data_IF_752470766687
#
_entry.id   IF_752470766687
#
_cell.length_a   1.000
_cell.length_b   1.000
_cell.length_c   1.000
_cell.angle_alpha   90.00
_cell.angle_beta   90.00
_cell.angle_gamma   90.00
#
_symmetry.space_group_name_H-M   'P 1'
#
loop_
_entity.id
_entity.type
_entity.pdbx_description
1 polymer ?
#
# COMPACT_ATOMS: atom_id res chain seq x y z
N UNK A 1 -34.08 -29.74 20.07
CA UNK A 1 -33.20 -29.45 19.17
C UNK A 1 -31.94 -28.47 19.15
N UNK A 2 -31.29 -28.96 19.82
CA UNK A 2 -29.61 -28.14 20.71
C UNK A 2 -28.91 -28.03 18.69
N UNK A 3 -29.15 -27.18 18.07
CA UNK A 3 -27.77 -26.71 16.71
C UNK A 3 -27.07 -26.65 17.14
N UNK A 4 -26.17 -27.67 16.60
CA UNK A 4 -24.47 -27.07 17.02
C UNK A 4 -24.53 -25.39 16.39
N UNK A 5 -23.84 -24.69 17.01
CA UNK A 5 -24.51 -23.41 16.63
C UNK A 5 -22.94 -22.65 16.09
N UNK A 6 -22.20 -23.54 15.29
CA UNK A 6 -21.37 -22.73 14.84
C UNK A 6 -20.96 -22.94 13.07
N UNK A 7 -22.01 -23.29 12.73
CA UNK A 7 -22.47 -23.24 11.06
C UNK A 7 -22.97 -21.37 10.73
N UNK A 8 -22.42 -21.38 9.73
CA UNK A 8 -23.21 -20.15 9.19
C UNK A 8 -24.14 -19.94 8.59
N UNK A 9 -25.45 -19.53 8.63
CA UNK A 9 -26.57 -19.73 7.30
C UNK A 9 -27.00 -18.82 6.65
N UNK A 10 -25.99 -17.40 6.62
CA UNK A 10 -26.51 -16.39 5.81
C UNK A 10 -25.25 -15.71 4.84
N UNK A 11 -25.56 -14.60 4.05
CA UNK A 11 -24.71 -14.00 3.78
C UNK A 11 -22.94 -14.93 3.16
N UNK A 12 -22.26 -13.91 2.83
CA UNK A 12 -21.12 -14.15 2.33
C UNK A 12 -20.29 -15.68 2.61
N UNK A 13 -20.94 -16.13 4.34
CA UNK A 13 -20.11 -17.38 4.55
C UNK A 13 -20.93 -18.83 4.55
N UNK A 14 -22.29 -18.89 4.19
CA UNK A 14 -23.28 -19.46 4.05
C UNK A 14 -22.40 -20.99 3.89
N UNK A 15 -22.95 -21.41 4.85
CA UNK A 15 -22.56 -23.35 4.66
C UNK A 15 -20.83 -23.41 5.94
N UNK A 16 -20.29 -22.16 6.06
CA UNK A 16 -18.91 -21.75 7.06
C UNK A 16 -19.19 -22.03 7.92
N UNK A 17 -17.85 -22.24 8.80
CA UNK A 17 -17.94 -22.24 11.19
C UNK A 17 -17.49 -20.61 11.05
N UNK A 18 -18.01 -20.33 12.09
CA UNK A 18 -17.81 -19.11 12.98
C UNK A 18 -16.21 -18.97 12.94
N UNK A 19 -15.11 -19.98 13.13
CA UNK A 19 -13.90 -19.61 13.20
C UNK A 19 -13.42 -19.15 12.10
N UNK A 20 -14.37 -19.69 10.68
CA UNK A 20 -13.78 -19.11 9.51
C UNK A 20 -13.87 -17.74 9.01
N UNK A 21 -15.28 -17.36 9.73
CA UNK A 21 -16.18 -15.73 9.87
C UNK A 21 -15.09 -14.93 10.66
N UNK A 22 -14.38 -15.58 11.76
CA UNK A 22 -14.23 -14.34 12.57
C UNK A 22 -12.65 -13.96 12.59
N UNK A 23 -11.85 -14.74 11.10
CA UNK A 23 -10.70 -14.07 10.78
C UNK A 23 -10.89 -13.11 9.60
N UNK A 24 -12.23 -12.79 8.85
CA UNK A 24 -12.44 -11.77 8.17
C UNK A 24 -12.69 -10.70 9.35
N UNK A 25 -12.04 -9.54 10.10
CA UNK A 25 -12.52 -8.59 10.54
C UNK A 25 -13.32 -7.50 10.08
N UNK A 26 -13.15 -7.35 9.16
CA UNK A 26 -13.69 -6.11 8.33
C UNK A 26 -15.46 -6.69 8.28
N UNK A 27 -15.38 -8.16 7.80
CA UNK A 27 -16.58 -8.57 7.54
C UNK A 27 -17.34 -8.44 9.02
N UNK A 28 -16.65 -9.42 9.94
CA UNK A 28 -16.97 -9.42 11.28
C UNK A 28 -18.09 -7.48 12.19
N UNK A 29 -16.85 -7.08 11.64
CA UNK A 29 -17.19 -5.62 12.09
C UNK A 29 -18.40 -4.91 11.74
N UNK A 30 -18.54 -4.90 9.80
CA UNK A 30 -20.11 -4.76 9.16
C UNK A 30 -21.28 -5.55 9.96
N UNK A 31 -21.02 -6.88 10.34
CA UNK A 31 -22.14 -7.91 10.70
C UNK A 31 -22.39 -7.04 12.21
N UNK A 32 -21.70 -7.02 13.00
CA UNK A 32 -22.15 -6.16 14.75
C UNK A 32 -22.88 -4.82 13.74
N UNK A 33 -22.51 -4.23 12.98
CA UNK A 33 -23.81 -3.14 12.91
C UNK A 33 -24.90 -3.11 12.17
N UNK A 34 -25.17 -4.64 11.90
CA UNK A 34 -26.11 -4.73 10.70
C UNK A 34 -27.47 -5.37 12.33
N UNK A 35 -28.90 -4.32 12.18
CA UNK A 35 -30.02 -4.65 13.20
C UNK A 35 -30.49 -6.17 13.02
N UNK A 36 -30.75 -6.82 11.26
CA UNK A 36 -31.12 -8.19 11.55
C UNK A 36 -29.71 -9.42 12.06
N UNK A 37 -29.04 -8.93 12.41
CA UNK A 37 -27.79 -9.81 12.67
C UNK A 37 -27.93 -9.91 14.04
N UNK A 38 -27.73 -8.88 14.99
CA UNK A 38 -27.89 -8.44 16.68
C UNK A 38 -29.53 -9.31 16.71
N UNK A 39 -30.93 -9.00 16.23
CA UNK A 39 -31.71 -9.40 16.69
C UNK A 39 -32.19 -11.21 15.57
N UNK A 40 -31.75 -11.83 14.88
CA UNK A 40 -32.05 -12.75 14.75
C UNK A 40 -30.73 -13.73 15.06
N UNK A 41 -29.72 -13.26 15.23
CA UNK A 41 -28.79 -14.44 15.60
C UNK A 41 -28.08 -13.97 16.80
N UNK A 42 -27.77 -13.36 18.05
CA UNK A 42 -27.77 -13.08 19.38
C UNK A 42 -26.47 -13.89 19.63
N UNK A 43 -26.84 -14.91 19.40
CA UNK A 43 -25.82 -15.92 20.02
C UNK A 43 -23.94 -15.68 19.34
N UNK A 44 -24.26 -15.69 18.19
CA UNK A 44 -23.30 -15.30 17.09
C UNK A 44 -23.07 -13.72 17.03
N UNK A 45 -24.02 -13.07 17.06
CA UNK A 45 -23.80 -11.90 17.58
C UNK A 45 -22.96 -11.27 18.45
N UNK A 46 -22.92 -11.83 19.62
CA UNK A 46 -22.70 -11.96 21.21
C UNK A 46 -21.08 -12.78 21.08
N UNK A 47 -20.56 -13.61 20.10
CA UNK A 47 -19.25 -14.15 20.15
C UNK A 47 -18.52 -13.69 19.02
N UNK A 48 -19.14 -12.66 17.86
CA UNK A 48 -18.37 -11.81 16.92
C UNK A 48 -17.93 -10.74 18.03
N UNK A 49 -18.95 -9.95 18.51
CA UNK A 49 -18.44 -8.75 20.04
C UNK A 49 -17.87 -9.33 20.81
N UNK A 50 -17.34 -10.49 20.94
CA UNK A 50 -16.76 -10.76 22.78
C UNK A 50 -15.22 -11.22 21.66
N UNK A 51 -15.05 -11.64 20.47
CA UNK A 51 -13.82 -11.68 20.48
C UNK A 51 -13.08 -10.98 19.89
N UNK A 52 -12.06 -11.19 20.94
CA UNK A 52 -10.57 -9.96 20.62
C UNK A 52 -9.18 -11.25 20.25
N UNK A 53 -9.07 -11.38 19.27
CA UNK A 53 -7.71 -12.17 18.52
C UNK A 53 -6.94 -11.92 18.88
N UNK A 54 -6.53 -10.61 19.25
CA UNK A 54 -5.38 -9.86 19.67
C UNK A 54 -4.80 -10.13 20.87
N UNK A 55 -5.65 -10.62 22.16
CA UNK A 55 -5.58 -10.79 23.51
C UNK A 55 -4.74 -12.44 24.25
N UNK A 56 -4.52 -12.74 23.05
CA UNK A 56 -4.45 -14.20 22.59
C UNK A 56 -2.86 -14.28 22.36
N UNK A 57 -1.99 -12.75 21.77
CA UNK A 57 -0.27 -12.64 21.66
C UNK A 57 0.03 -11.93 22.13
N UNK A 58 -1.09 -10.66 22.80
CA UNK A 58 -0.33 -9.69 23.72
C UNK A 58 -1.12 -10.36 25.64
N UNK A 59 -0.06 -10.04 26.23
CA UNK A 59 -0.37 -10.15 27.52
C UNK A 59 -0.33 -8.87 28.16
N UNK A 60 -1.65 -8.97 28.88
CA UNK A 60 -2.16 -7.54 29.57
C UNK A 60 -1.12 -7.32 30.80
N UNK A 61 -0.84 -6.02 30.74
CA UNK A 61 0.45 -5.98 31.69
C UNK A 61 -0.16 -4.55 32.12
N UNK A 62 -0.25 -4.57 33.36
CA UNK A 62 -0.21 -3.57 34.12
C UNK A 62 1.20 -2.65 34.07
N UNK A 63 1.46 -1.54 33.25
CA UNK A 63 3.07 -1.17 33.10
C UNK A 63 2.61 0.29 33.91
N UNK A 64 3.09 0.55 34.24
CA UNK A 64 3.99 2.14 35.23
C UNK A 64 4.72 1.96 34.26
N UNK A 65 4.24 3.87 33.62
CA UNK A 65 5.07 3.78 32.23
C UNK A 65 6.67 4.14 32.75
N UNK A 66 7.74 3.83 32.91
CA UNK A 66 9.01 3.61 33.29
C UNK A 66 9.63 3.31 32.52
N UNK A 67 9.43 1.98 31.16
CA UNK A 67 10.75 1.93 30.34
C UNK A 67 9.95 1.05 28.89
N UNK A 68 9.95 1.82 28.08
CA UNK A 68 9.19 1.57 26.90
C UNK A 68 10.10 0.16 26.17
N UNK A 69 11.06 -0.30 26.34
CA UNK A 69 11.64 -1.41 25.69
C UNK A 69 11.22 -2.69 26.59
N UNK A 70 10.90 -2.69 28.41
CA UNK A 70 10.68 -3.53 28.97
C UNK A 70 9.00 -3.62 28.75
N UNK A 71 8.18 -2.59 28.76
CA UNK A 71 6.31 -2.64 28.73
C UNK A 71 6.20 -2.68 27.80
N UNK A 72 6.96 -2.38 26.10
CA UNK A 72 6.10 -2.48 24.91
C UNK A 72 5.75 -3.60 24.55
N UNK A 73 4.31 -3.52 24.28
CA UNK A 73 3.43 -4.63 24.35
C UNK A 73 3.45 -5.90 23.17
N UNK A 74 4.13 -5.61 21.92
CA UNK A 74 4.68 -6.13 20.71
C UNK A 74 6.57 -6.47 21.34
N UNK A 75 7.43 -6.32 22.10
CA UNK A 75 8.36 -6.96 22.84
C UNK A 75 7.87 -8.18 23.55
N UNK A 76 6.32 -8.10 23.73
CA UNK A 76 6.79 -9.16 25.02
C UNK A 76 5.46 -10.02 24.37
N UNK A 77 5.61 -10.52 23.52
CA UNK A 77 4.53 -11.53 22.78
C UNK A 77 4.45 -12.73 23.25
N UNK A 78 3.18 -13.39 23.45
CA UNK A 78 3.02 -15.17 23.69
C UNK A 78 4.11 -15.45 22.87
N UNK A 79 4.60 -16.41 23.53
CA UNK A 79 5.30 -17.90 22.34
C UNK A 79 4.23 -18.16 21.95
N UNK A 80 4.41 -19.17 21.33
CA UNK A 80 4.10 -20.10 20.16
C UNK A 80 3.64 -21.25 21.20
N UNK A 81 3.83 -21.90 21.82
CA UNK A 81 4.09 -22.77 22.81
C UNK A 81 2.83 -22.39 24.00
N UNK A 82 2.70 -21.03 24.23
CA UNK A 82 1.79 -20.51 25.23
C UNK A 82 0.65 -19.88 24.64
N UNK A 83 0.29 -19.97 23.35
CA UNK A 83 -0.95 -19.64 22.88
C UNK A 83 -1.92 -20.30 23.32
N UNK A 84 -3.05 -19.23 23.83
CA UNK A 84 -4.79 -19.92 23.95
C UNK A 84 -5.66 -20.49 22.82
N UNK A 85 -4.94 -20.28 21.88
CA UNK A 85 -5.65 -20.23 20.36
C UNK A 85 -4.99 -21.45 19.26
N UNK A 86 -6.06 -22.85 18.68
CA UNK A 86 -5.80 -23.20 17.75
C UNK A 86 -5.42 -22.29 16.35
N UNK A 87 -3.49 -22.41 16.11
CA UNK A 87 -3.56 -21.82 14.82
C UNK A 87 -3.61 -23.13 13.71
N UNK A 88 -3.67 -22.76 12.54
CA UNK A 88 -3.46 -23.34 11.50
C UNK A 88 -1.63 -23.69 11.83
N UNK A 89 -0.93 -24.72 10.30
CA UNK A 89 0.05 -24.95 10.21
C UNK A 89 0.63 -23.73 9.59
N UNK A 90 0.26 -22.85 8.96
CA UNK A 90 0.71 -21.72 8.57
C UNK A 90 0.70 -20.52 9.05
N UNK A 91 -0.54 -20.36 10.08
CA UNK A 91 -0.72 -19.18 10.81
C UNK A 91 0.52 -19.49 11.86
N UNK A 92 1.08 -20.38 12.36
CA UNK A 92 1.86 -20.88 13.37
C UNK A 92 3.44 -20.56 12.25
N UNK A 93 3.55 -20.68 11.61
CA UNK A 93 4.97 -20.07 10.83
C UNK A 93 4.99 -19.23 10.56
N UNK A 94 3.80 -18.20 10.30
CA UNK A 94 3.49 -16.93 10.14
C UNK A 94 3.50 -16.14 11.26
N UNK A 95 3.40 -16.34 12.51
CA UNK A 95 3.88 -16.15 13.63
C UNK A 95 5.13 -16.12 14.33
N UNK A 96 5.70 -17.46 14.00
CA UNK A 96 7.12 -17.53 14.23
C UNK A 96 7.94 -16.53 14.09
N UNK A 97 7.91 -16.31 12.38
CA UNK A 97 8.60 -15.15 11.72
C UNK A 97 7.86 -13.98 12.04
N UNK A 98 7.06 -13.37 12.65
CA UNK A 98 6.80 -11.99 12.80
C UNK A 98 7.39 -11.89 14.97
N UNK A 99 7.13 -12.72 15.61
CA UNK A 99 7.86 -12.77 16.45
C UNK A 99 9.56 -12.95 16.45
N UNK A 100 10.32 -13.66 15.38
CA UNK A 100 11.20 -12.96 14.82
C UNK A 100 11.85 -12.18 14.85
N UNK A 101 10.97 -10.76 13.63
CA UNK A 101 11.02 -10.07 13.00
C UNK A 101 11.09 -8.79 14.23
N UNK A 102 10.55 -8.88 15.18
CA UNK A 102 9.94 -8.06 16.62
C UNK A 102 11.40 -8.04 16.85
N UNK A 103 11.56 -9.14 17.39
CA UNK A 103 12.88 -9.77 18.09
C UNK A 103 13.87 -8.98 17.79
N UNK A 104 14.38 -9.24 16.18
CA UNK A 104 15.44 -8.54 15.65
C UNK A 104 15.35 -6.99 15.74
N UNK A 105 13.80 -6.31 15.55
CA UNK A 105 13.99 -4.91 16.05
C UNK A 105 14.36 -4.40 17.76
N UNK A 106 13.93 -5.40 17.87
CA UNK A 106 14.54 -4.76 19.75
C UNK A 106 15.82 -4.89 19.96
N UNK A 107 16.38 -5.80 19.41
CA UNK A 107 17.88 -6.32 19.08
C UNK A 107 18.93 -4.75 18.53
N UNK A 108 18.19 -4.17 17.30
CA UNK A 108 18.87 -3.17 16.73
C UNK A 108 18.37 -1.84 17.76
N UNK A 109 17.52 -1.87 18.67
CA UNK A 109 17.51 -1.06 19.72
C UNK A 109 18.51 -1.18 20.82
N UNK A 110 18.91 -2.31 21.21
CA UNK A 110 20.00 -2.86 22.17
C UNK A 110 21.35 -2.58 21.78
N UNK A 111 21.71 -3.10 20.25
CA UNK A 111 22.87 -2.67 19.92
C UNK A 111 23.32 -1.23 19.78
N UNK A 112 22.32 -0.28 19.52
CA UNK A 112 22.63 0.94 19.60
C UNK A 112 22.62 1.09 21.27
N UNK A 113 22.39 1.01 22.01
CA UNK A 113 22.22 1.38 23.17
C UNK A 113 23.92 1.00 23.47
N UNK A 114 24.51 -0.31 23.70
CA UNK A 114 25.31 -0.21 23.70
C UNK A 114 26.41 0.24 22.53
N UNK A 115 26.42 0.69 21.73
CA UNK A 115 27.20 1.81 20.46
C UNK A 115 27.09 3.41 21.19
N UNK A 116 26.27 3.62 22.69
CA UNK A 116 26.03 4.73 22.78
C UNK A 116 25.50 5.55 22.21
N UNK A 117 24.83 5.46 20.97
CA UNK A 117 24.37 5.99 19.90
C UNK A 117 23.05 7.38 20.90
N UNK A 118 22.92 8.44 20.16
CA UNK A 118 22.67 9.81 20.46
C UNK A 118 20.95 9.67 20.71
N UNK A 119 20.32 8.46 19.30
CA UNK A 119 19.07 8.15 19.48
C UNK A 119 18.99 6.83 19.25
N UNK A 120 18.46 6.46 20.12
CA UNK A 120 18.70 4.53 19.71
C UNK A 120 17.42 4.57 19.08
N UNK A 121 16.40 5.53 19.10
CA UNK A 121 14.85 4.71 18.72
C UNK A 121 15.20 4.99 17.37
N UNK A 122 16.59 5.43 16.31
CA UNK A 122 16.29 5.96 14.75
C UNK A 122 16.60 4.30 14.75
N UNK A 123 15.79 3.54 14.39
CA UNK A 123 16.03 2.16 13.51
C UNK A 123 15.78 2.28 12.74
N UNK A 124 16.46 1.34 11.48
CA UNK A 124 16.28 1.56 10.39
C UNK A 124 14.92 0.14 9.91
N UNK A 125 13.75 0.33 9.42
CA UNK A 125 12.89 -0.50 9.44
C UNK A 125 12.87 -1.52 8.25
N UNK A 126 12.78 -3.12 8.71
CA UNK A 126 13.41 -4.26 7.94
C UNK A 126 13.16 -3.91 6.49
N UNK A 127 13.62 -4.31 5.50
CA UNK A 127 13.89 -4.21 4.25
C UNK A 127 13.66 -5.71 3.62
N UNK A 128 12.62 -5.67 2.91
CA UNK A 128 12.76 -7.11 1.89
C UNK A 128 12.01 -8.37 2.56
N UNK A 129 11.61 -7.72 4.12
CA UNK A 129 11.43 -9.17 5.31
C UNK A 129 10.23 -9.94 4.46
N UNK A 130 9.65 -9.63 3.84
CA UNK A 130 8.01 -10.45 3.62
C UNK A 130 8.62 -10.72 2.31
N UNK A 131 9.47 -10.85 1.37
CA UNK A 131 10.05 -11.38 0.52
C UNK A 131 11.37 -12.40 1.13
N UNK A 132 11.74 -12.18 2.07
CA UNK A 132 12.44 -13.26 2.98
C UNK A 132 11.71 -14.89 3.34
N UNK A 133 10.62 -13.69 4.16
CA UNK A 133 9.72 -14.97 4.90
C UNK A 133 9.46 -15.96 3.58
N UNK A 134 8.67 -15.49 2.27
CA UNK A 134 8.36 -16.38 1.38
C UNK A 134 9.53 -17.35 0.77
N UNK A 135 10.80 -16.30 0.75
CA UNK A 135 11.64 -17.59 -0.31
C UNK A 135 12.31 -18.59 1.12
N UNK A 136 12.11 -18.09 2.68
CA UNK A 136 11.98 -18.99 3.88
C UNK A 136 11.45 -19.99 4.19
N UNK A 137 10.20 -20.00 3.72
CA UNK A 137 9.05 -20.53 4.14
C UNK A 137 8.40 -21.71 2.92
N UNK A 138 8.32 -20.60 1.88
CA UNK A 138 7.54 -21.18 0.96
C UNK A 138 6.29 -21.31 0.60
N UNK A 139 5.76 -19.98 2.25
CA UNK A 139 4.46 -19.27 2.35
C UNK A 139 4.90 -17.85 1.72
N UNK A 140 3.13 -17.88 0.65
CA UNK A 140 2.67 -16.78 -0.20
C UNK A 140 3.09 -15.59 1.41
N UNK A 141 3.59 -14.24 0.52
CA UNK A 141 3.56 -12.59 1.13
C UNK A 141 1.54 -12.69 1.75
N UNK A 142 0.54 -13.19 0.70
CA UNK A 142 -0.98 -12.63 1.18
C UNK A 142 -1.21 -13.56 2.10
N UNK A 143 -0.34 -14.89 2.09
CA UNK A 143 -0.91 -15.87 4.16
C UNK A 143 -0.79 -14.58 4.98
N UNK A 144 0.52 -14.23 4.62
CA UNK A 144 1.34 -13.45 6.46
C UNK A 144 0.45 -12.66 6.39
N UNK A 145 -0.39 -11.76 4.96
CA UNK A 145 -0.52 -10.58 5.54
C UNK A 145 -2.26 -10.74 6.42
N UNK A 146 -2.48 -11.75 5.10
CA UNK A 146 -4.21 -12.45 6.18
C UNK A 146 -3.77 -12.54 6.99
N UNK A 147 -2.97 -13.62 7.64
CA UNK A 147 -2.24 -13.49 8.97
C UNK A 147 -2.33 -13.06 9.84
N UNK A 148 -1.58 -11.78 10.30
CA UNK A 148 -1.44 -10.25 10.69
C UNK A 148 -2.79 -9.87 10.95
N UNK A 149 -4.04 -9.61 9.49
CA UNK A 149 -5.33 -8.80 9.78
C UNK A 149 -6.05 -9.28 10.50
N UNK A 150 -6.49 -10.84 10.32
CA UNK A 150 -7.15 -12.36 10.68
C UNK A 150 -6.91 -11.96 12.39
N UNK A 151 -5.79 -11.74 12.84
CA UNK A 151 -5.73 -11.96 14.14
C UNK A 151 -5.37 -10.37 15.41
N UNK A 152 -5.93 -9.37 14.16
CA UNK A 152 -5.36 -7.87 14.20
C UNK A 152 -4.16 -7.37 15.21
N UNK A 153 -3.09 -8.07 14.57
CA UNK A 153 -1.46 -7.73 14.69
C UNK A 153 -1.14 -6.36 13.69
N UNK A 154 -0.66 -5.59 14.65
CA UNK A 154 0.22 -4.74 14.02
C UNK A 154 1.15 -5.16 12.40
N UNK A 155 0.94 -4.13 11.39
CA UNK A 155 2.05 -4.38 10.85
C UNK A 155 3.40 -4.03 11.27
N UNK A 156 4.69 -4.28 11.01
CA UNK A 156 5.72 -3.86 10.96
C UNK A 156 6.08 -2.70 10.71
N UNK A 157 6.02 -2.43 9.81
CA UNK A 157 6.04 -0.29 9.06
C UNK A 157 5.30 0.06 10.53
N UNK A 158 4.39 0.47 11.10
CA UNK A 158 3.63 0.74 12.21
C UNK A 158 3.95 0.22 13.46
N UNK A 159 4.78 -0.55 14.14
CA UNK A 159 5.68 -0.79 15.08
C UNK A 159 7.09 0.08 14.77
N UNK A 160 7.73 -0.08 13.74
CA UNK A 160 8.97 1.15 13.59
C UNK A 160 8.53 2.46 14.01
N UNK A 161 7.43 2.83 13.32
CA UNK A 161 6.36 4.13 14.12
C UNK A 161 6.51 4.52 15.08
N UNK A 162 5.97 3.52 16.26
CA UNK A 162 5.62 3.44 17.64
C UNK A 162 7.07 3.49 18.33
N UNK A 163 8.32 2.85 17.64
CA UNK A 163 9.30 2.63 18.14
C UNK A 163 10.11 4.29 17.86
N UNK A 164 10.14 4.74 17.03
CA UNK A 164 10.36 5.98 16.58
C UNK A 164 9.95 7.60 17.03
N UNK A 165 8.44 7.00 17.30
CA UNK A 165 7.55 8.26 18.06
C UNK A 165 8.07 8.44 19.84
N UNK A 166 8.92 7.28 20.42
CA UNK A 166 9.23 7.89 21.87
C UNK A 166 10.57 8.53 21.95
N UNK A 167 11.32 8.70 20.45
CA UNK A 167 12.74 9.15 20.43
C UNK A 167 12.43 10.44 19.48
N UNK A 168 11.32 10.82 19.20
CA UNK A 168 10.60 12.12 18.50
C UNK A 168 11.19 11.89 17.11
N UNK A 169 11.56 10.99 16.57
CA UNK A 169 11.58 10.93 14.93
C UNK A 169 10.46 10.65 14.02
N UNK A 170 10.47 11.73 13.27
CA UNK A 170 9.32 11.38 12.37
C UNK A 170 9.30 10.06 11.47
N UNK A 171 8.72 9.40 11.17
CA UNK A 171 8.61 7.87 10.00
C UNK A 171 7.24 8.35 9.15
N UNK A 172 8.02 8.71 7.80
CA UNK A 172 6.80 8.41 6.98
C UNK A 172 6.35 6.99 6.31
N UNK A 173 7.21 5.65 6.61
CA UNK A 173 7.22 4.80 5.71
C UNK A 173 5.78 4.17 5.87
N UNK A 174 5.06 4.01 7.32
CA UNK A 174 3.96 3.81 7.61
C UNK A 174 2.52 4.54 6.41
N UNK A 175 2.95 5.49 6.33
CA UNK A 175 2.08 6.67 5.62
C UNK A 175 2.13 6.53 4.54
N UNK A 176 3.55 6.22 4.04
CA UNK A 176 3.82 6.61 2.59
C UNK A 176 2.53 6.30 1.57
N UNK A 177 2.29 5.19 1.62
CA UNK A 177 1.24 4.87 0.33
C UNK A 177 0.24 5.88 0.43
N UNK A 178 -0.17 6.14 1.80
CA UNK A 178 -1.53 7.43 2.20
C UNK A 178 -1.43 8.82 1.39
N UNK A 179 0.39 8.79 1.61
CA UNK A 179 0.52 10.39 0.55
C UNK A 179 0.50 9.98 -0.82
N UNK A 180 1.53 8.90 -1.27
CA UNK A 180 1.40 8.90 -2.54
C UNK A 180 -0.18 8.58 -3.16
N UNK A 181 -1.27 8.02 -2.27
CA UNK A 181 -2.50 8.39 -3.18
C UNK A 181 -3.16 9.93 -3.08
N UNK A 182 -2.39 10.66 -2.12
CA UNK A 182 -3.29 11.95 -2.00
C UNK A 182 -2.49 12.82 -2.96
N UNK A 183 -0.99 12.93 -3.31
CA UNK A 183 -0.35 13.30 -3.87
C UNK A 183 -1.25 12.82 -5.38
N UNK A 184 -1.16 11.91 -5.88
CA UNK A 184 -1.78 11.34 -6.79
C UNK A 184 -3.34 11.81 -7.43
N UNK A 185 -4.06 11.87 -6.64
CA UNK A 185 -5.59 12.20 -6.45
C UNK A 185 -5.45 13.90 -6.57
N UNK A 186 -4.50 14.54 -5.69
CA UNK A 186 -4.19 15.98 -5.75
C UNK A 186 -3.77 16.56 -7.73
N UNK A 187 -3.01 15.50 -8.34
CA UNK A 187 -2.23 15.52 -9.31
C UNK A 187 -3.06 15.61 -10.82
N UNK A 188 -4.10 14.49 -10.57
CA UNK A 188 -5.14 14.24 -11.63
C UNK A 188 -5.98 15.12 -11.23
N UNK A 189 -6.29 15.23 -9.41
CA UNK A 189 -7.45 16.96 -10.18
C UNK A 189 -7.25 18.12 -10.88
N UNK A 190 -5.84 18.45 -10.80
CA UNK A 190 -5.05 19.57 -11.15
C UNK A 190 -5.44 19.42 -12.90
N UNK A 191 -4.78 18.14 -13.09
CA UNK A 191 -4.84 17.71 -14.67
C UNK A 191 -6.14 17.86 -15.25
N UNK A 192 -6.87 17.17 -14.49
CA UNK A 192 -8.33 16.95 -15.39
C UNK A 192 -9.16 18.42 -15.42
N UNK A 193 -8.84 19.51 -14.77
CA UNK A 193 -9.48 20.65 -14.68
C UNK A 193 -8.55 21.43 -16.04
N UNK A 194 -7.61 21.27 -16.17
CA UNK A 194 -6.90 21.55 -17.85
C UNK A 194 -7.33 21.00 -18.78
N UNK A 195 -7.78 19.73 -18.63
CA UNK A 195 -8.11 18.85 -19.60
C UNK A 195 -9.66 19.30 -19.87
N UNK A 196 -10.29 19.28 -19.23
CA UNK A 196 -11.46 19.49 -19.34
C UNK A 196 -12.26 21.21 -19.73
N UNK A 197 -11.18 22.04 -19.47
CA UNK A 197 -11.09 23.42 -19.65
C UNK A 197 -10.90 23.40 -21.27
N UNK A 198 -10.06 22.61 -22.10
CA UNK A 198 -10.26 22.64 -22.94
C UNK A 198 -10.84 21.68 -24.06
N UNK A 199 -11.05 20.47 -23.46
CA UNK A 199 -11.79 19.94 -24.16
C UNK A 199 -13.28 19.30 -23.94
N UNK A 200 -13.41 20.07 -22.60
CA UNK A 200 -15.24 20.06 -21.97
C UNK A 200 -15.50 19.05 -22.23
N UNK A 201 -16.48 18.20 -22.10
CA UNK A 201 -17.26 16.66 -22.49
C UNK A 201 -16.74 15.95 -22.91
N UNK A 202 -15.61 16.58 -23.83
CA UNK A 202 -15.03 15.17 -24.49
C UNK A 202 -13.79 14.14 -23.76
N UNK A 203 -13.65 15.11 -22.58
CA UNK A 203 -12.63 14.13 -21.38
C UNK A 203 -13.21 13.76 -20.61
N UNK A 204 -13.07 12.16 -20.82
CA UNK A 204 -12.90 10.94 -20.01
C UNK A 204 -12.74 10.64 -18.63
N UNK A 205 -12.86 10.77 -17.47
CA UNK A 205 -11.79 10.29 -16.39
C UNK A 205 -12.07 9.22 -15.91
N UNK A 206 -10.97 8.47 -15.67
CA UNK A 206 -11.25 7.24 -14.98
C UNK A 206 -11.92 6.08 -15.93
N UNK A 207 -11.62 6.26 -17.18
CA UNK A 207 -12.65 5.45 -18.06
C UNK A 207 -12.10 3.90 -18.04
N UNK A 208 -13.26 2.77 -18.12
CA UNK A 208 -12.69 1.59 -17.56
C UNK A 208 -13.15 0.80 -19.63
N UNK A 209 -11.89 0.30 -19.97
CA UNK A 209 -12.42 -0.57 -21.17
C UNK A 209 -11.33 -2.05 -21.16
N UNK A 210 -11.65 -3.20 -21.85
CA UNK A 210 -11.01 -4.01 -21.55
C UNK A 210 -10.07 -4.91 -20.42
N UNK A 211 -10.48 -4.85 -19.43
CA UNK A 211 -9.58 -4.58 -18.23
C UNK A 211 -8.35 -3.31 -17.68
N UNK A 212 -8.70 -2.20 -18.52
CA UNK A 212 -7.85 -1.36 -18.40
C UNK A 212 -8.53 -0.41 -17.93
N UNK A 213 -8.18 0.66 -16.91
CA UNK A 213 -8.28 1.85 -16.27
C UNK A 213 -7.50 3.12 -16.97
N UNK A 214 -7.61 3.92 -17.72
CA UNK A 214 -7.43 5.02 -17.99
C UNK A 214 -7.67 6.36 -17.37
N UNK A 215 -6.31 7.32 -16.64
CA UNK A 215 -6.51 8.27 -16.10
C UNK A 215 -7.38 9.02 -16.53
N UNK A 216 -7.27 9.72 -18.11
CA UNK A 216 -7.87 10.44 -18.90
C UNK A 216 -8.18 9.95 -20.25
N UNK A 217 -8.81 10.13 -20.82
CA UNK A 217 -9.36 9.58 -22.37
C UNK A 217 -10.33 10.79 -23.39
N UNK A 218 -9.45 11.00 -24.55
CA UNK A 218 -10.36 11.97 -25.59
C UNK A 218 -10.64 10.83 -26.25
N UNK A 219 -11.65 10.31 -26.99
CA UNK A 219 -11.99 9.68 -27.65
C UNK A 219 -11.95 10.24 -29.43
N UNK A 220 -12.68 11.48 -29.31
CA UNK A 220 -12.85 12.05 -30.37
C UNK A 220 -11.16 12.15 -30.98
N UNK A 221 -10.01 12.42 -30.22
CA UNK A 221 -8.65 12.81 -30.79
C UNK A 221 -8.08 11.91 -30.86
N UNK A 222 -8.32 10.58 -29.91
CA UNK A 222 -7.92 9.33 -29.50
C UNK A 222 -6.58 9.27 -28.88
N UNK A 223 -6.78 10.03 -27.55
CA UNK A 223 -5.98 10.60 -27.16
C UNK A 223 -5.68 9.65 -25.86
N UNK A 224 -5.01 9.19 -25.10
CA UNK A 224 -4.53 8.78 -23.61
C UNK A 224 -3.95 9.64 -23.44
N UNK A 225 -4.50 10.54 -22.18
CA UNK A 225 -3.34 11.07 -21.00
C UNK A 225 -3.24 10.17 -19.54
N UNK A 226 -1.73 10.20 -19.70
CA UNK A 226 -1.75 9.14 -18.22
C UNK A 226 -0.56 9.46 -17.38
N UNK A 227 -1.55 9.88 -16.09
CA UNK A 227 -0.54 10.56 -15.05
C UNK A 227 0.52 9.55 -14.22
N UNK A 228 1.58 10.20 -14.09
CA UNK A 228 2.57 9.84 -13.39
C UNK A 228 3.18 11.13 -11.95
N UNK A 229 3.60 10.40 -10.74
CA UNK A 229 3.90 11.38 -9.98
C UNK A 229 5.13 12.03 -10.58
N UNK A 230 6.05 10.95 -10.93
CA UNK A 230 7.30 10.86 -11.15
C UNK A 230 7.97 10.22 -12.08
N UNK A 231 8.78 10.50 -13.45
CA UNK A 231 9.58 9.81 -14.70
C UNK A 231 9.76 8.24 -14.12
N UNK A 232 10.11 8.35 -12.49
CA UNK A 232 10.47 7.06 -12.37
C UNK A 232 9.31 5.70 -11.76
N UNK A 233 8.12 6.61 -11.87
CA UNK A 233 6.61 5.78 -11.74
C UNK A 233 6.13 5.20 -12.71
N UNK A 234 6.96 5.37 -13.99
CA UNK A 234 6.14 4.80 -15.21
C UNK A 234 6.27 3.30 -15.46
N UNK A 235 5.40 2.75 -15.96
CA UNK A 235 4.61 1.19 -15.95
C UNK A 235 5.21 1.12 -17.62
N UNK A 236 6.00 0.01 -17.62
CA UNK A 236 5.92 -0.48 -19.09
C UNK A 236 4.79 -1.58 -19.54
N UNK A 237 4.71 -2.55 -18.13
CA UNK A 237 3.47 -3.15 -18.79
C UNK A 237 2.29 -2.53 -18.47
N UNK A 238 2.14 -1.44 -18.00
CA UNK A 238 0.92 -0.77 -18.26
C UNK A 238 1.15 0.13 -19.91
N UNK A 239 1.82 0.50 -19.95
CA UNK A 239 1.97 1.06 -21.48
C UNK A 239 1.45 -0.47 -22.84
N UNK A 240 2.33 -0.83 -22.30
CA UNK A 240 1.80 -2.45 -23.33
C UNK A 240 0.52 -2.75 -23.13
N UNK A 241 0.01 -2.75 -22.48
CA UNK A 241 -1.93 -3.17 -21.59
C UNK A 241 -2.47 -2.02 -22.68
N UNK A 242 -2.44 -0.70 -22.67
CA UNK A 242 -2.96 0.34 -23.42
C UNK A 242 -2.70 0.14 -24.86
N UNK A 243 -2.24 0.31 -25.14
CA UNK A 243 -1.49 0.10 -26.62
C UNK A 243 -1.92 -1.13 -27.35
N UNK A 244 -2.14 -2.54 -26.73
CA UNK A 244 -3.42 -3.45 -26.78
C UNK A 244 -4.43 -2.91 -26.98
N UNK A 245 -5.38 -2.48 -26.15
CA UNK A 245 -6.55 -2.11 -25.68
C UNK A 245 -6.83 -1.29 -26.94
N UNK A 246 -6.32 -0.35 -26.89
CA UNK A 246 -6.28 1.00 -27.89
C UNK A 246 -4.90 1.65 -28.90
N UNK A 247 -4.96 0.02 -30.13
CA UNK A 247 -4.22 0.81 -30.96
C UNK A 247 -4.13 2.21 -31.54
N UNK A 248 -5.00 2.58 -32.02
CA UNK A 248 -5.41 3.78 -32.38
C UNK A 248 -4.96 4.91 -31.82
N UNK A 249 -5.08 4.68 -30.42
CA UNK A 249 -4.99 5.72 -29.53
C UNK A 249 -3.33 6.14 -29.17
N UNK A 250 -3.21 7.91 -29.26
CA UNK A 250 -2.36 8.17 -28.81
C UNK A 250 -1.68 8.39 -27.53
N UNK A 251 -0.69 8.26 -26.72
CA UNK A 251 -0.06 7.85 -25.57
C UNK A 251 0.04 9.30 -25.18
N UNK A 252 -0.04 10.41 -24.28
CA UNK A 252 0.42 11.43 -23.95
C UNK A 252 1.01 11.41 -22.00
N UNK A 253 2.25 11.39 -21.76
CA UNK A 253 2.30 11.19 -20.11
C UNK A 253 2.65 12.31 -19.17
N UNK A 254 1.09 12.80 -18.73
CA UNK A 254 1.21 13.84 -17.85
C UNK A 254 2.11 13.73 -16.58
N UNK A 255 3.55 14.00 -16.15
CA UNK A 255 4.30 13.94 -15.10
C UNK A 255 4.23 15.20 -14.24
N UNK A 256 4.14 14.71 -12.87
CA UNK A 256 3.91 15.84 -11.68
C UNK A 256 2.79 16.97 -12.34
N UNK A 257 3.09 18.17 -12.02
CA UNK A 257 2.33 19.47 -12.47
C UNK A 257 3.44 20.16 -13.43
N UNK A 258 4.26 19.72 -14.08
CA UNK A 258 5.02 20.42 -14.62
C UNK A 258 5.74 19.83 -16.09
N UNK A 259 5.11 18.35 -16.36
CA UNK A 259 5.32 18.05 -17.60
C UNK A 259 4.73 17.49 -18.36
N UNK A 260 4.81 17.46 -19.85
CA UNK A 260 4.28 16.73 -20.53
C UNK A 260 5.20 15.86 -21.52
N UNK A 261 4.91 14.84 -21.72
CA UNK A 261 5.76 13.85 -22.48
C UNK A 261 4.94 13.41 -23.82
N UNK A 262 4.87 13.95 -24.95
CA UNK A 262 4.48 13.38 -26.19
C UNK A 262 5.31 12.11 -26.73
N UNK A 263 4.87 10.91 -26.28
CA UNK A 263 5.66 10.10 -27.46
C UNK A 263 5.76 10.21 -28.81
N UNK A 264 4.58 10.18 -29.35
CA UNK A 264 4.60 10.24 -31.03
C UNK A 264 5.53 11.64 -31.44
N UNK A 265 5.47 12.65 -30.74
CA UNK A 265 6.23 13.97 -31.18
C UNK A 265 7.13 13.48 -31.09
N UNK A 266 8.00 12.51 -29.94
CA UNK A 266 9.23 12.93 -29.28
C UNK A 266 9.72 13.77 -28.52
N UNK A 267 8.99 14.81 -27.78
CA UNK A 267 9.30 15.98 -26.83
C UNK A 267 8.67 15.67 -25.74
N UNK A 268 9.48 16.33 -25.02
CA UNK A 268 9.60 16.59 -23.73
C UNK A 268 9.20 18.07 -23.20
N UNK A 269 8.01 18.51 -22.79
CA UNK A 269 7.43 19.78 -22.40
C UNK A 269 7.40 19.90 -21.15
N UNK A 270 8.03 20.89 -20.41
CA UNK A 270 8.01 21.43 -18.83
C UNK A 270 8.46 22.68 -18.95
N UNK A 271 7.84 23.41 -17.79
CA UNK A 271 8.00 24.82 -17.14
C UNK A 271 9.35 24.34 -16.50
N UNK A 272 10.28 23.50 -15.88
CA UNK A 272 11.37 22.84 -15.19
C UNK A 272 12.48 22.15 -15.82
N UNK A 273 12.98 22.97 -17.01
CA UNK A 273 14.12 22.35 -17.99
C UNK A 273 15.04 21.75 -17.16
N UNK A 274 15.67 22.39 -16.35
CA UNK A 274 16.50 21.59 -15.68
C UNK A 274 16.50 20.76 -14.94
N UNK A 275 15.60 20.58 -14.18
CA UNK A 275 15.50 18.98 -13.32
C UNK A 275 15.01 17.52 -14.54
N UNK A 276 14.38 18.26 -15.81
CA UNK A 276 14.34 17.06 -16.59
C UNK A 276 15.83 16.83 -17.48
N UNK A 277 16.21 17.66 -17.57
CA UNK A 277 17.65 17.64 -18.49
C UNK A 277 18.57 16.58 -17.40
N UNK A 278 18.37 17.53 -16.04
CA UNK A 278 19.16 16.28 -14.99
C UNK A 278 19.04 14.75 -14.74
N UNK A 279 17.77 14.58 -14.75
CA UNK A 279 16.99 13.26 -14.69
C UNK A 279 17.80 12.90 -16.26
N UNK A 280 17.86 12.86 -17.25
CA UNK A 280 17.98 12.46 -18.46
C UNK A 280 19.15 11.91 -18.41
N UNK A 281 20.21 12.55 -18.05
CA UNK A 281 21.93 12.47 -18.53
C UNK A 281 21.92 11.35 -17.22
N UNK A 282 21.09 11.45 -15.87
CA UNK A 282 21.10 10.26 -15.25
C UNK A 282 21.17 8.72 -15.71
N UNK A 283 19.92 8.53 -16.55
CA UNK A 283 19.75 7.38 -16.95
C UNK A 283 20.68 6.22 -17.50
N UNK A 284 22.13 6.77 -18.47
CA UNK A 284 23.12 5.98 -18.72
C UNK A 284 23.84 5.49 -17.16
N UNK A 285 23.54 6.40 -16.10
CA UNK A 285 24.77 5.84 -14.97
C UNK A 285 23.26 4.78 -14.24
N UNK A 286 22.29 4.78 -14.64
CA UNK A 286 20.90 3.72 -13.52
C UNK A 286 21.67 2.34 -14.23
N UNK A 287 21.68 1.33 -12.97
CA UNK A 287 21.77 0.30 -13.33
C UNK A 287 21.05 -1.29 -14.26
N UNK A 288 19.67 -0.43 -14.28
CA UNK A 288 19.04 -1.09 -14.77
C UNK A 288 18.06 -0.23 -16.30
N UNK A 289 18.36 0.36 -16.65
CA UNK A 289 17.33 1.83 -17.52
C UNK A 289 15.96 0.83 -18.27
N UNK A 290 15.09 1.29 -17.89
CA UNK A 290 13.84 0.25 -18.70
C UNK A 290 13.53 1.58 -19.75
N UNK A 291 13.51 -0.13 -21.09
CA UNK A 291 12.44 1.14 -22.17
C UNK A 291 12.17 2.21 -22.54
N UNK A 292 11.23 2.99 -21.45
CA UNK A 292 11.21 3.93 -21.75
C UNK A 292 12.02 5.06 -21.50
N UNK A 293 13.10 4.82 -20.41
CA UNK A 293 14.20 5.65 -19.87
C UNK A 293 15.22 5.52 -21.50
N UNK A 294 15.17 4.52 -22.41
CA UNK A 294 16.04 4.33 -23.52
C UNK A 294 15.62 4.89 -24.85
N UNK A 295 13.74 5.63 -24.95
CA UNK A 295 13.29 6.31 -25.60
C UNK A 295 13.69 7.67 -25.52
N UNK A 296 12.85 8.04 -24.03
CA UNK A 296 12.46 9.33 -24.09
C UNK A 296 13.92 10.32 -23.63
N UNK A 297 15.18 9.57 -23.47
CA UNK A 297 16.58 9.93 -23.57
C UNK A 297 16.71 10.94 -24.63
N UNK A 298 16.21 10.59 -26.04
CA UNK A 298 16.82 10.87 -27.55
C UNK A 298 15.65 12.02 -28.05
N UNK A 299 14.19 12.13 -26.62
CA UNK A 299 13.63 13.59 -26.83
C UNK A 299 14.46 15.14 -26.93
N UNK A 300 13.27 15.77 -28.13
CA UNK A 300 13.85 17.03 -27.51
C UNK A 300 12.83 17.80 -26.31
N UNK A 301 13.41 18.68 -25.10
CA UNK A 301 13.07 19.39 -24.22
C UNK A 301 12.73 20.73 -24.69
N UNK A 302 11.26 20.88 -24.60
CA UNK A 302 11.03 22.28 -25.07
C UNK A 302 10.14 22.75 -23.79
N UNK A 303 10.90 24.22 -23.32
CA UNK A 303 10.60 25.06 -22.08
C UNK A 303 9.31 25.43 -22.34
N UNK A 304 8.37 25.36 -21.47
CA UNK A 304 7.13 26.14 -21.45
C UNK A 304 6.60 26.87 -20.22
N UNK A 305 6.16 27.77 -20.66
CA UNK A 305 5.86 29.22 -19.31
C UNK A 305 4.56 28.29 -18.53
N UNK A 306 3.78 27.55 -19.75
CA UNK A 306 2.42 28.13 -18.83
C UNK A 306 2.30 26.76 -20.06
N UNK A 307 2.03 25.17 -18.86
CA UNK A 307 1.64 23.77 -19.37
C UNK A 307 -0.33 23.73 -20.17
N UNK A 308 -1.28 24.38 -19.69
CA UNK A 308 -2.37 24.36 -20.01
C UNK A 308 -2.14 24.63 -21.83
N UNK A 309 -1.61 25.85 -22.06
CA UNK A 309 -1.16 26.51 -23.38
C UNK A 309 -0.61 25.15 -23.96
N UNK A 310 -0.59 24.00 -24.00
CA UNK A 310 -0.08 22.97 -25.01
C UNK A 310 -1.15 22.12 -25.28
N UNK A 311 -2.28 22.35 -24.76
CA UNK A 311 -2.97 22.15 -24.75
C UNK A 311 -4.23 22.73 -25.92
N UNK A 312 -4.13 24.29 -25.82
CA UNK A 312 -4.50 25.20 -26.78
C UNK A 312 -5.66 26.08 -25.55
N UNK A 313 -5.52 27.12 -25.94
CA UNK A 313 -6.26 28.11 -25.05
C UNK A 313 -7.90 27.81 -25.81
#
# INVERSE_FOLDING_TARGET
MTLENDSITFGKYKGMTLSRVLRDRAYCKWLVQQDWFQTNYVFLYNRVLEYDPLSYFIKKTNYDKENFITEYEYFNLVPVDELRIVLSPVDIECYKYYILIITEIRNKIYERIENEEENIWDIKAPSNWLKRFEKETGIQRTDFKDFIDSHELLNIPYIIERIKKEGGVQYNGANSFKIAKARSEAQELWWEKILKNRYGEDIGAQFKYDNCIFDFINITTKTIFECKLGLKDFDETQHNKYRAALKEYRIIYLISTDCVINIEQQVVYTSNVEKYKNYLISIPLMKDPNWFYSLIQKFDIVEVNDLPTLFGN
#
